data_IF_100355997178
#
_entry.id   IF_100355997178
#
_cell.length_a   1.000
_cell.length_b   1.000
_cell.length_c   1.000
_cell.angle_alpha   90.00
_cell.angle_beta   90.00
_cell.angle_gamma   90.00
#
_symmetry.space_group_name_H-M   'P 1'
#
loop_
_entity.id
_entity.type
_entity.pdbx_description
1 polymer ?
#
# COMPACT_ATOMS: atom_id res chain seq x y z
N UNK A 1 9.00 6.81 -25.19
CA UNK A 1 8.82 5.68 -24.81
C UNK A 1 7.17 5.00 -23.99
N UNK A 2 7.74 5.72 -22.77
CA UNK A 2 7.11 5.43 -21.53
C UNK A 2 5.17 5.58 -21.63
N UNK A 3 5.31 7.01 -22.68
CA UNK A 3 3.71 7.30 -23.53
C UNK A 3 2.89 5.41 -24.19
N UNK A 4 3.79 5.52 -24.73
CA UNK A 4 3.46 4.28 -25.91
C UNK A 4 3.20 2.87 -24.95
N UNK A 5 3.74 2.65 -24.10
CA UNK A 5 3.96 1.59 -23.04
C UNK A 5 2.16 1.11 -22.25
N UNK A 6 2.19 3.33 -21.63
CA UNK A 6 0.96 3.49 -20.60
C UNK A 6 -0.56 3.79 -21.55
N UNK A 7 -0.44 4.15 -22.90
CA UNK A 7 -1.65 4.79 -23.50
C UNK A 7 -1.25 3.72 -24.76
N UNK A 8 -1.59 2.42 -25.24
CA UNK A 8 -1.84 1.88 -26.19
C UNK A 8 -3.19 1.97 -26.87
N UNK A 9 -3.23 2.16 -28.07
CA UNK A 9 -4.62 3.32 -28.91
C UNK A 9 -5.43 2.14 -29.29
N UNK A 10 -4.97 0.96 -29.36
CA UNK A 10 -5.40 -0.53 -29.61
C UNK A 10 -6.55 -0.89 -28.16
N UNK A 11 -7.63 -0.72 -28.25
CA UNK A 11 -8.49 -1.13 -27.20
C UNK A 11 -8.74 -2.64 -27.40
N UNK A 12 -8.04 -3.26 -26.26
CA UNK A 12 -8.03 -5.22 -26.09
C UNK A 12 -8.20 -5.84 -25.07
N UNK A 13 -9.78 -6.02 -25.15
CA UNK A 13 -10.34 -6.16 -23.70
C UNK A 13 -9.22 -7.68 -23.21
N UNK A 14 -8.81 -8.36 -24.42
CA UNK A 14 -8.36 -9.49 -23.32
C UNK A 14 -6.55 -9.05 -22.20
N UNK A 15 -6.54 -8.09 -22.84
CA UNK A 15 -4.78 -7.70 -22.38
C UNK A 15 -5.46 -7.21 -21.56
N UNK A 16 -6.61 -6.26 -21.28
CA UNK A 16 -6.76 -5.30 -20.12
C UNK A 16 -7.00 -6.00 -19.15
N UNK A 17 -7.81 -7.36 -19.63
CA UNK A 17 -8.07 -8.51 -18.35
C UNK A 17 -6.68 -8.92 -17.87
N UNK A 18 -5.93 -9.53 -18.69
CA UNK A 18 -4.50 -9.98 -17.97
C UNK A 18 -3.94 -9.26 -17.24
N UNK A 19 -4.04 -7.37 -17.44
CA UNK A 19 -3.37 -6.50 -16.68
C UNK A 19 -3.89 -6.31 -15.41
N UNK A 20 -5.13 -6.50 -15.08
CA UNK A 20 -6.11 -6.52 -14.13
C UNK A 20 -5.77 -7.82 -13.30
N UNK A 21 -5.71 -9.21 -13.35
CA UNK A 21 -5.56 -9.64 -12.79
C UNK A 21 -4.48 -9.99 -12.13
N UNK A 22 -3.26 -9.22 -12.95
CA UNK A 22 -2.01 -9.05 -12.55
C UNK A 22 -1.90 -7.79 -11.18
N UNK A 23 -1.82 -7.04 -12.29
CA UNK A 23 -2.20 -5.39 -10.90
C UNK A 23 -2.84 -6.55 -9.77
N UNK A 24 -3.86 -7.08 -9.75
CA UNK A 24 -4.83 -7.60 -8.39
C UNK A 24 -3.98 -8.30 -7.63
N UNK A 25 -3.02 -9.17 -8.22
CA UNK A 25 -2.63 -10.40 -7.58
C UNK A 25 -1.59 -9.70 -6.95
N UNK A 26 -0.34 -8.77 -7.22
CA UNK A 26 0.32 -8.22 -7.09
C UNK A 26 -0.16 -7.39 -6.13
N UNK A 27 -0.71 -7.04 -6.05
CA UNK A 27 -1.55 -5.97 -4.53
C UNK A 27 -1.70 -6.79 -3.92
N UNK A 28 -2.72 -7.72 -3.93
CA UNK A 28 -2.97 -8.43 -3.01
C UNK A 28 -2.11 -9.16 -2.17
N UNK A 29 -0.90 -9.52 -3.05
CA UNK A 29 0.52 -10.97 -2.54
C UNK A 29 1.24 -9.57 -1.84
N UNK A 30 1.36 -8.28 -2.18
CA UNK A 30 2.56 -7.40 -1.45
C UNK A 30 2.41 -6.89 0.07
N UNK A 31 1.32 -7.21 0.85
CA UNK A 31 1.56 -6.90 2.22
C UNK A 31 1.86 -7.89 2.69
N UNK A 32 1.52 -9.48 1.97
CA UNK A 32 2.56 -10.85 2.43
C UNK A 32 3.97 -11.10 2.59
N UNK A 33 3.95 -10.39 1.27
CA UNK A 33 5.78 -10.41 1.02
C UNK A 33 6.18 -9.16 1.66
N UNK A 34 5.53 -7.97 2.04
CA UNK A 34 6.49 -7.10 2.77
C UNK A 34 6.29 -7.78 4.56
N UNK A 35 5.86 -8.49 4.94
CA UNK A 35 5.86 -8.97 6.11
C UNK A 35 6.39 -10.31 6.15
N UNK A 36 6.55 -11.29 5.15
CA UNK A 36 7.80 -12.54 5.17
C UNK A 36 8.99 -12.06 5.15
N UNK A 37 9.12 -10.72 4.32
CA UNK A 37 10.54 -10.66 3.87
C UNK A 37 11.22 -10.07 5.56
N UNK A 38 10.13 -8.94 6.48
CA UNK A 38 10.94 -8.43 7.67
C UNK A 38 10.92 -9.34 8.52
N UNK A 39 9.91 -10.17 8.38
CA UNK A 39 10.43 -11.46 9.72
C UNK A 39 11.78 -12.51 9.03
N UNK A 40 12.36 -12.48 8.13
CA UNK A 40 13.29 -13.26 7.28
C UNK A 40 14.56 -12.05 7.69
N UNK A 41 14.12 -10.99 7.10
CA UNK A 41 15.88 -9.92 7.81
C UNK A 41 16.08 -9.53 9.08
N UNK A 42 14.73 -9.13 9.60
CA UNK A 42 14.95 -7.93 10.87
C UNK A 42 14.57 -9.41 12.13
N UNK A 43 13.79 -10.08 11.79
CA UNK A 43 13.53 -10.82 12.86
C UNK A 43 11.48 -10.96 12.99
N UNK A 44 10.87 -11.66 13.51
CA UNK A 44 9.70 -12.03 14.09
C UNK A 44 8.69 -10.98 14.72
N UNK A 45 9.52 -10.18 15.58
CA UNK A 45 8.88 -9.16 16.32
C UNK A 45 8.61 -7.75 16.15
N UNK A 46 9.35 -7.65 14.68
CA UNK A 46 9.28 -5.90 13.44
C UNK A 46 8.37 -6.77 13.27
N UNK A 47 8.47 -7.91 12.39
CA UNK A 47 7.36 -8.28 11.11
C UNK A 47 5.99 -8.41 11.65
N UNK A 48 5.84 -8.46 13.32
CA UNK A 48 4.77 -8.43 14.44
C UNK A 48 4.25 -7.07 14.27
N UNK A 49 4.72 -5.91 14.76
CA UNK A 49 5.00 -4.86 14.54
C UNK A 49 4.32 -4.25 13.17
N UNK A 50 4.84 -4.11 11.91
CA UNK A 50 4.64 -3.93 10.82
C UNK A 50 3.28 -4.87 10.91
N UNK A 51 2.54 -5.93 10.78
CA UNK A 51 1.43 -6.54 10.39
C UNK A 51 0.72 -5.93 11.06
N UNK A 52 0.87 -5.65 12.45
CA UNK A 52 -0.58 -4.51 13.35
C UNK A 52 -0.40 -3.35 12.55
N UNK A 53 0.36 -2.76 12.21
CA UNK A 53 0.28 -1.62 11.31
C UNK A 53 -0.33 -1.40 10.37
N UNK A 54 -0.07 -2.62 9.54
CA UNK A 54 -0.98 -3.00 8.00
C UNK A 54 -2.57 -3.34 8.42
N UNK A 55 -2.67 -3.63 9.43
CA UNK A 55 -4.49 -4.03 9.72
C UNK A 55 -5.07 -2.85 10.13
N UNK A 56 -4.13 -1.99 11.40
CA UNK A 56 -5.00 -0.41 11.61
C UNK A 56 -4.73 -0.11 10.40
N UNK A 57 -4.09 0.06 9.52
CA UNK A 57 -4.17 1.10 8.32
C UNK A 57 -5.43 0.54 7.46
N UNK A 58 -6.09 -0.82 7.31
CA UNK A 58 -6.66 -1.22 6.59
C UNK A 58 -8.18 -0.88 7.21
N UNK A 59 -8.14 -1.14 8.83
CA UNK A 59 -9.43 -0.95 9.07
C UNK A 59 -9.31 0.59 8.63
N UNK A 60 -8.92 1.80 8.45
CA UNK A 60 -9.40 3.11 8.49
C UNK A 60 -9.13 4.03 7.20
N UNK A 61 -8.84 2.85 6.40
CA UNK A 61 -9.21 3.28 4.87
C UNK A 61 -10.33 2.70 4.84
N UNK A 62 -11.21 1.83 5.40
CA UNK A 62 -12.51 1.98 5.25
C UNK A 62 -13.83 3.29 5.37
N UNK A 63 -12.94 4.03 5.94
CA UNK A 63 -13.28 5.47 6.42
C UNK A 63 -13.22 6.51 5.50
N UNK A 64 -11.57 6.18 4.74
CA UNK A 64 -10.99 7.18 3.71
C UNK A 64 -11.43 6.90 2.33
N UNK A 65 -12.11 5.52 1.96
CA UNK A 65 -12.60 5.18 1.04
C UNK A 65 -14.14 5.67 0.91
N UNK A 66 -14.78 5.13 1.95
CA UNK A 66 -16.22 5.38 1.66
C UNK A 66 -16.91 4.97 0.72
N UNK A 67 -16.30 4.16 -0.32
CA UNK A 67 -16.39 3.45 -1.63
C UNK A 67 -16.91 4.45 -2.61
N UNK A 68 -16.58 5.54 -2.74
CA UNK A 68 -16.58 6.45 -3.31
C UNK A 68 -15.89 6.74 -4.92
N UNK A 69 -14.96 5.55 -5.29
CA UNK A 69 -14.26 5.51 -6.49
C UNK A 69 -15.80 4.62 -7.00
N UNK A 70 -16.37 3.40 -6.38
CA UNK A 70 -17.46 2.75 -6.63
C UNK A 70 -18.43 3.61 -7.30
N UNK A 71 -19.21 4.94 -6.84
CA UNK A 71 -20.05 5.98 -7.32
C UNK A 71 -19.35 7.13 -8.62
N UNK A 72 -17.83 7.37 -8.35
CA UNK A 72 -17.45 7.61 -9.61
C UNK A 72 -16.98 7.26 -10.72
N UNK A 73 -17.13 6.37 -10.76
CA UNK A 73 -16.97 4.92 -11.67
C UNK A 73 -18.10 4.84 -12.44
N UNK A 74 -19.44 4.86 -11.46
CA UNK A 74 -20.90 4.40 -12.26
C UNK A 74 -21.26 5.82 -13.05
N UNK A 75 -20.56 6.97 -12.20
CA UNK A 75 -21.74 8.32 -13.35
C UNK A 75 -20.38 8.36 -14.67
N UNK A 76 -20.57 7.24 -15.08
CA UNK A 76 -20.49 7.51 -16.96
C UNK A 76 -20.93 8.87 -17.25
N UNK A 77 -21.66 9.64 -17.70
CA UNK A 77 -22.62 10.67 -17.73
C UNK A 77 -21.88 11.96 -17.08
N UNK A 78 -20.83 11.90 -16.21
CA UNK A 78 -19.96 13.15 -15.72
C UNK A 78 -21.02 14.38 -14.90
N UNK A 79 -22.00 13.39 -14.21
CA UNK A 79 -23.28 14.71 -13.58
C UNK A 79 -22.51 15.63 -12.72
N UNK A 80 -21.58 15.12 -11.83
CA UNK A 80 -20.73 15.61 -10.85
C UNK A 80 -19.58 16.07 -11.52
N UNK A 81 -18.66 17.13 -11.21
CA UNK A 81 -17.78 17.73 -11.50
C UNK A 81 -16.29 16.45 -11.20
N UNK A 82 -15.24 16.62 -12.22
CA UNK A 82 -14.12 16.22 -11.35
C UNK A 82 -13.28 17.02 -10.02
N UNK A 83 -13.72 18.26 -10.03
CA UNK A 83 -13.08 18.77 -8.57
C UNK A 83 -14.20 18.33 -7.60
N UNK A 84 -15.25 17.95 -7.17
CA UNK A 84 -16.56 17.37 -6.48
C UNK A 84 -15.66 16.44 -5.60
N UNK A 85 -15.55 15.56 -6.66
CA UNK A 85 -15.32 14.34 -6.44
C UNK A 85 -13.98 14.56 -5.38
N UNK A 86 -12.90 15.38 -5.68
CA UNK A 86 -11.46 15.64 -5.02
C UNK A 86 -11.59 16.32 -3.64
N UNK A 87 -13.24 16.87 -3.98
CA UNK A 87 -13.33 18.10 -2.25
C UNK A 87 -13.39 16.75 -1.45
N UNK A 88 -14.43 15.59 -1.86
CA UNK A 88 -15.39 15.00 -1.22
C UNK A 88 -13.68 13.94 -0.64
N UNK A 89 -13.07 13.76 -1.33
CA UNK A 89 -11.39 12.60 -0.91
C UNK A 89 -10.73 13.49 0.29
N UNK A 90 -10.92 14.73 0.16
CA UNK A 90 -10.25 15.82 0.99
C UNK A 90 -10.38 15.66 2.48
N UNK A 91 -12.09 15.61 2.03
CA UNK A 91 -12.73 15.20 3.37
C UNK A 91 -12.50 14.26 3.99
N UNK A 92 -12.80 13.00 3.22
CA UNK A 92 -12.69 11.60 4.15
C UNK A 92 -11.10 11.07 4.37
N UNK A 93 -10.12 11.86 3.46
CA UNK A 93 -8.87 11.34 3.99
C UNK A 93 -8.45 12.39 5.21
N UNK A 94 -9.07 13.72 5.14
CA UNK A 94 -8.93 14.27 6.19
C UNK A 94 -9.46 13.40 7.63
N UNK A 95 -10.72 12.99 7.63
CA UNK A 95 -11.75 12.63 8.74
C UNK A 95 -10.61 11.45 8.96
N UNK A 96 -9.98 10.17 8.29
CA UNK A 96 -9.50 9.26 8.37
C UNK A 96 -8.05 9.86 8.75
N UNK A 97 -7.46 10.40 8.58
CA UNK A 97 -5.94 11.12 9.51
C UNK A 97 -6.69 11.52 10.68
N UNK A 98 -7.87 12.59 11.19
CA UNK A 98 -8.31 12.52 12.25
C UNK A 98 -8.40 11.41 13.07
N UNK A 99 -8.96 10.71 12.78
CA UNK A 99 -9.65 9.47 13.19
C UNK A 99 -8.22 8.77 13.73
N UNK A 100 -7.57 8.64 12.94
CA UNK A 100 -6.36 7.70 13.01
C UNK A 100 -4.99 8.66 13.96
N UNK A 101 -5.10 9.82 14.04
CA UNK A 101 -4.57 10.78 15.10
C UNK A 101 -4.96 10.43 16.62
N UNK A 102 -6.43 10.47 16.72
CA UNK A 102 -6.82 10.36 17.96
C UNK A 102 -6.84 8.76 18.51
N UNK A 103 -6.45 8.13 17.52
CA UNK A 103 -6.49 6.59 17.87
C UNK A 103 -4.89 6.26 18.27
N UNK A 104 -3.73 6.89 17.85
CA UNK A 104 -2.60 7.27 18.13
C UNK A 104 -2.34 7.73 19.01
N UNK A 105 -2.93 8.67 19.58
CA UNK A 105 -3.07 9.75 20.84
C UNK A 105 -3.41 8.78 22.04
N UNK A 106 -4.35 7.99 21.71
CA UNK A 106 -5.34 7.28 22.88
C UNK A 106 -4.18 5.94 23.05
N UNK A 107 -3.84 5.15 22.36
CA UNK A 107 -3.16 4.17 22.13
C UNK A 107 -1.75 4.32 22.97
N UNK A 108 -1.42 3.95 24.22
CA UNK A 108 0.00 3.98 25.22
C UNK A 108 1.30 3.61 24.56
N UNK A 109 1.41 3.20 23.27
CA UNK A 109 2.02 2.58 22.68
C UNK A 109 3.46 3.39 21.84
N UNK A 110 4.89 3.08 23.03
CA UNK A 110 6.02 3.82 22.82
C UNK A 110 6.83 3.48 21.82
N UNK A 111 7.61 4.53 21.39
CA UNK A 111 8.96 4.09 20.36
C UNK A 111 8.61 3.86 19.11
N UNK A 112 8.78 2.68 18.35
CA UNK A 112 8.84 2.15 16.95
C UNK A 112 7.44 1.87 16.11
N UNK A 113 6.71 0.98 17.42
CA UNK A 113 5.49 1.02 17.05
C UNK A 113 4.17 2.15 16.37
N UNK A 114 4.31 3.38 17.39
CA UNK A 114 3.65 4.65 16.96
C UNK A 114 4.58 5.17 15.71
N UNK A 115 5.43 5.03 15.78
CA UNK A 115 6.19 5.85 14.38
C UNK A 115 5.87 4.43 13.18
N UNK A 116 5.58 3.39 13.29
CA UNK A 116 4.87 2.47 12.01
C UNK A 116 3.65 2.62 12.33
N UNK A 117 2.86 2.78 12.76
CA UNK A 117 1.21 3.01 12.46
C UNK A 117 1.00 4.49 11.90
N UNK A 118 1.81 5.49 12.54
CA UNK A 118 1.81 6.68 12.21
C UNK A 118 2.05 6.45 9.90
N UNK A 119 3.25 5.75 10.15
CA UNK A 119 3.90 6.00 8.95
C UNK A 119 2.45 5.41 7.75
N UNK A 120 2.06 4.58 8.23
CA UNK A 120 1.22 3.36 7.79
C UNK A 120 -0.47 4.08 7.34
N UNK A 121 -0.59 4.57 8.17
CA UNK A 121 -1.96 5.84 7.97
C UNK A 121 -1.63 6.58 6.70
N UNK A 122 -0.34 7.36 6.73
CA UNK A 122 -0.02 8.70 6.08
C UNK A 122 0.09 7.95 4.49
N UNK A 123 0.83 6.60 4.67
CA UNK A 123 1.06 6.07 3.16
C UNK A 123 0.17 5.65 2.53
N UNK A 124 -1.19 5.37 3.79
CA UNK A 124 -2.85 5.00 3.23
C UNK A 124 -3.56 6.35 2.45
N UNK A 125 -3.25 6.96 3.21
CA UNK A 125 -3.50 8.47 3.09
C UNK A 125 -3.30 8.97 1.11
N UNK A 126 -1.87 8.50 0.88
CA UNK A 126 -1.09 8.66 -0.25
C UNK A 126 -1.61 7.57 -1.28
N UNK A 127 -2.50 6.80 -1.35
CA UNK A 127 -3.02 5.94 -1.79
C UNK A 127 -4.44 6.18 -2.17
N UNK A 128 -5.09 6.51 -1.51
CA UNK A 128 -6.68 7.25 -1.26
C UNK A 128 -6.62 7.90 -2.51
N UNK A 129 -5.09 9.30 -2.73
CA UNK A 129 -5.52 10.67 -3.80
C UNK A 129 -5.33 9.15 -4.99
N UNK A 130 -4.17 8.51 -5.03
CA UNK A 130 -3.81 7.49 -6.28
C UNK A 130 -4.92 6.99 -6.67
N UNK A 131 -5.45 6.47 -6.24
CA UNK A 131 -7.04 5.91 -6.20
C UNK A 131 -8.37 6.59 -6.63
N UNK A 132 -8.26 7.68 -6.61
CA UNK A 132 -8.93 8.94 -7.17
C UNK A 132 -8.55 9.19 -8.76
N UNK A 133 -7.44 9.58 -8.93
CA UNK A 133 -6.97 9.11 -9.87
C UNK A 133 -7.06 8.16 -11.34
N UNK A 134 -6.83 6.70 -10.14
CA UNK A 134 -7.22 5.49 -10.91
C UNK A 134 -8.95 5.43 -11.31
N UNK A 135 -9.47 5.94 -10.74
CA UNK A 135 -10.98 5.91 -10.88
C UNK A 135 -11.41 6.92 -11.78
N UNK A 136 -10.54 7.94 -12.16
CA UNK A 136 -11.22 8.61 -13.74
C UNK A 136 -10.66 7.76 -14.63
N UNK A 137 -9.70 7.59 -14.75
CA UNK A 137 -9.24 7.01 -15.80
C UNK A 137 -10.11 5.40 -16.07
N UNK A 138 -11.29 4.46 -15.00
CA UNK A 138 -11.74 3.91 -15.33
C UNK A 138 -13.48 4.56 -15.59
N UNK A 139 -13.91 5.58 -14.93
CA UNK A 139 -14.78 6.43 -15.41
C UNK A 139 -14.82 6.68 -17.04
N UNK A 140 -13.65 7.05 -17.63
CA UNK A 140 -13.37 7.29 -19.30
C UNK A 140 -13.52 5.89 -19.87
N UNK A 141 -13.64 4.62 -19.35
CA UNK A 141 -13.02 3.24 -19.87
C UNK A 141 -12.02 2.51 -20.27
N UNK A 142 -11.26 3.21 -19.81
CA UNK A 142 -9.81 3.43 -19.93
C UNK A 142 -8.56 2.27 -18.65
N UNK A 143 -9.76 1.31 -18.26
CA UNK A 143 -8.96 0.53 -17.53
C UNK A 143 -7.52 0.29 -17.62
N UNK A 144 -7.01 -0.20 -18.77
CA UNK A 144 -6.11 -1.06 -19.04
C UNK A 144 -4.93 0.26 -18.55
N UNK A 145 -5.13 1.72 -18.55
CA UNK A 145 -4.23 2.08 -18.15
C UNK A 145 -4.33 2.52 -16.32
N UNK A 146 -5.18 2.35 -15.76
CA UNK A 146 -5.52 2.54 -14.42
C UNK A 146 -4.38 1.14 -13.80
N UNK A 147 -4.70 -0.25 -14.01
CA UNK A 147 -4.17 -1.39 -13.93
C UNK A 147 -2.78 -1.13 -13.87
N UNK A 148 -2.09 -0.62 -15.22
CA UNK A 148 -0.67 -0.39 -15.49
C UNK A 148 -0.11 0.77 -14.09
N UNK A 149 -1.16 1.25 -14.04
CA UNK A 149 -0.72 2.59 -13.30
C UNK A 149 -0.39 1.97 -11.48
N UNK A 150 -1.80 1.23 -11.29
CA UNK A 150 -1.32 0.07 -9.62
C UNK A 150 -0.12 -0.77 -9.78
N UNK A 151 -0.18 -1.36 -11.30
CA UNK A 151 1.02 -2.36 -11.11
C UNK A 151 2.43 -1.81 -10.74
N UNK A 152 2.41 -0.82 -11.31
CA UNK A 152 4.04 0.04 -11.65
C UNK A 152 4.55 0.79 -9.81
N UNK A 153 2.63 1.48 -9.32
CA UNK A 153 2.66 2.00 -8.34
C UNK A 153 3.13 0.68 -6.83
N UNK A 154 2.41 -0.35 -7.08
CA UNK A 154 2.62 -1.61 -6.14
C UNK A 154 4.31 -2.16 -6.07
N UNK A 155 4.59 -2.37 -7.42
CA UNK A 155 5.96 -2.90 -7.63
C UNK A 155 7.02 -1.74 -6.83
N UNK A 156 6.94 -0.15 -7.08
CA UNK A 156 7.91 0.92 -6.93
C UNK A 156 7.41 0.83 -5.19
N UNK A 157 6.57 0.56 -4.52
CA UNK A 157 6.79 0.71 -3.45
C UNK A 157 6.90 -0.62 -2.62
N UNK A 158 6.65 -1.74 -3.10
CA UNK A 158 7.62 -3.17 -2.60
C UNK A 158 8.68 -2.91 -2.92
N UNK A 159 9.67 -2.37 -3.67
CA UNK A 159 10.81 -2.09 -4.24
C UNK A 159 11.37 -1.13 -3.42
N UNK A 160 10.99 -0.18 -3.01
CA UNK A 160 11.46 1.02 -2.12
C UNK A 160 11.45 0.68 -0.31
N UNK A 161 10.86 -0.38 -0.03
CA UNK A 161 10.66 -1.19 0.93
C UNK A 161 11.99 -2.65 1.36
N UNK A 162 11.76 -2.97 0.41
CA UNK A 162 12.90 -4.27 -0.34
C UNK A 162 14.37 -3.33 0.34
N UNK A 163 14.58 -2.26 -0.53
CA UNK A 163 15.99 -1.21 0.03
C UNK A 163 15.88 -0.87 0.71
N UNK A 164 14.97 -0.06 1.68
CA UNK A 164 14.79 -0.07 3.00
C UNK A 164 15.43 -0.90 4.21
N UNK A 165 14.72 -2.19 3.69
CA UNK A 165 15.21 -3.49 4.39
C UNK A 165 16.75 -4.21 4.41
N UNK A 166 16.83 -3.92 3.34
CA UNK A 166 18.24 -4.18 2.86
C UNK A 166 19.32 -3.10 3.43
N UNK A 167 19.23 -1.80 3.61
CA UNK A 167 20.23 -1.03 4.13
C UNK A 167 19.84 -0.69 6.02
N UNK A 168 18.39 -1.16 6.61
CA UNK A 168 18.53 -1.60 7.58
C UNK A 168 19.08 -2.76 8.41
N UNK A 169 19.47 -3.75 7.64
CA UNK A 169 20.10 -5.24 7.79
C UNK A 169 22.06 -4.76 7.97
N UNK A 170 21.75 -3.58 6.90
CA UNK A 170 23.01 -3.73 6.49
C UNK A 170 23.83 -2.38 8.33
N UNK A 171 22.78 -1.95 8.36
CA UNK A 171 23.27 -1.02 9.22
C UNK A 171 23.16 -1.74 11.28
N UNK A 172 22.37 -2.97 10.98
CA UNK A 172 21.99 -3.72 11.75
C UNK A 172 23.00 -4.72 12.05
N UNK A 173 24.32 -5.01 10.71
CA UNK A 173 25.88 -5.45 10.72
C UNK A 173 26.82 -4.97 11.67
N UNK A 174 26.47 -3.54 11.26
CA UNK A 174 27.67 -2.44 11.80
C UNK A 174 27.45 -2.17 13.03
N UNK A 175 26.05 -1.74 13.79
CA UNK A 175 26.34 -1.81 14.95
C UNK A 175 25.70 -2.70 16.52
N UNK A 176 26.01 -4.14 15.87
CA UNK A 176 25.49 -5.35 16.87
C UNK A 176 25.67 -6.46 16.61
N UNK A 177 26.40 -7.02 15.57
CA UNK A 177 26.75 -8.41 15.96
C UNK A 177 28.05 -8.80 16.49
N UNK A 178 28.77 -8.25 17.59
CA UNK A 178 29.04 -9.45 18.68
C UNK A 178 28.04 -9.76 19.08
N UNK A 179 28.12 -11.24 18.84
CA UNK A 179 27.32 -12.09 19.88
C UNK A 179 25.52 -12.92 19.26
N UNK A 180 25.59 -13.51 18.34
CA UNK A 180 24.44 -14.29 18.67
C UNK A 180 23.78 -15.24 17.16
N UNK A 181 25.00 -15.64 16.99
CA UNK A 181 24.71 -17.12 16.91
C UNK A 181 24.30 -18.13 15.71
N UNK A 182 25.02 -18.77 14.48
CA UNK A 182 24.36 -19.49 13.93
C UNK A 182 23.48 -20.92 14.27
N UNK A 183 23.15 -20.91 15.81
CA UNK A 183 22.19 -21.80 16.14
C UNK A 183 20.73 -21.85 16.29
N UNK A 184 19.92 -20.66 15.98
CA UNK A 184 18.74 -20.55 15.79
C UNK A 184 18.04 -21.20 14.34
N UNK A 185 19.29 -21.22 13.52
CA UNK A 185 18.55 -22.18 12.24
C UNK A 185 18.70 -23.55 12.36
N UNK A 186 19.20 -24.39 13.32
CA UNK A 186 19.17 -25.91 13.47
C UNK A 186 18.05 -26.35 14.39
N UNK A 187 17.08 -25.49 15.15
CA UNK A 187 15.81 -25.43 15.84
C UNK A 187 14.79 -25.39 14.69
N UNK A 188 14.63 -24.24 13.84
CA UNK A 188 13.02 -24.17 12.91
C UNK A 188 13.28 -25.73 11.80
N UNK A 189 14.05 -26.92 11.75
CA UNK A 189 13.96 -27.55 11.27
C UNK A 189 13.62 -29.12 11.86
N UNK A 190 12.98 -29.03 13.00
CA UNK A 190 12.12 -29.82 14.35
C UNK A 190 10.71 -29.60 14.67
N UNK A 191 10.22 -28.12 14.07
CA UNK A 191 8.97 -28.76 14.61
C UNK A 191 8.05 -28.19 13.13
#
# INVERSE_FOLDING_TARGET
MIEKFFMPSNHNMKRTYIWTVLAGSVYAGSSFLMSMFTSKCIGVAEAGILALALTIGNQLVTIGFYNIRTFQVSDVTEKYTFSDYCFLRVITVSAMLLVGFVWVLKDSHRGVKLAAISFAILFRAIEAVSDLLEGRYQQKGRYDVACKGVFVKVLSYLAAFLITLFITKNIGHCSGRSCSNLSDCALYSRQ
#
